data_IF_191591741723
#
_entry.id   IF_191591741723
#
_cell.length_a   1.000
_cell.length_b   1.000
_cell.length_c   1.000
_cell.angle_alpha   90.00
_cell.angle_beta   90.00
_cell.angle_gamma   90.00
#
_symmetry.space_group_name_H-M   'P 1'
#
loop_
_entity.id
_entity.type
_entity.pdbx_description
1 polymer ?
#
# COMPACT_ATOMS: atom_id res chain seq x y z
N UNK A 1 -10.13 15.84 53.96
CA UNK A 1 -10.81 16.65 52.86
C UNK A 1 -9.08 16.22 51.81
N UNK A 2 -8.44 14.36 52.16
CA UNK A 2 -7.39 14.36 51.30
C UNK A 2 -7.35 13.23 50.85
N UNK A 3 -7.90 12.38 50.88
CA UNK A 3 -7.70 10.67 50.36
C UNK A 3 -8.64 10.29 49.03
N UNK A 4 -8.94 11.81 48.14
CA UNK A 4 -9.69 10.95 46.71
C UNK A 4 -9.44 12.11 45.63
N UNK A 5 -7.92 11.97 45.47
CA UNK A 5 -7.17 12.63 43.97
C UNK A 5 -6.59 11.24 43.20
N UNK A 6 -6.06 9.57 43.77
CA UNK A 6 -5.36 9.17 43.42
C UNK A 6 -5.41 8.38 42.23
N UNK A 7 -7.40 7.83 42.37
CA UNK A 7 -8.47 6.57 41.84
C UNK A 7 -8.72 6.96 40.01
N UNK A 8 -8.88 8.41 39.71
CA UNK A 8 -9.23 8.80 38.33
C UNK A 8 -8.33 7.67 37.02
N UNK A 9 -7.08 7.77 37.32
CA UNK A 9 -6.06 7.31 36.36
C UNK A 9 -6.27 5.72 35.91
N UNK A 10 -6.50 5.01 36.84
CA UNK A 10 -6.64 3.78 36.94
C UNK A 10 -7.51 3.27 36.15
N UNK A 11 -8.88 3.43 36.25
CA UNK A 11 -10.33 3.03 35.63
C UNK A 11 -9.78 3.84 34.43
N UNK A 12 -9.42 4.77 33.82
CA UNK A 12 -9.84 4.74 32.37
C UNK A 12 -8.17 3.59 31.65
N UNK A 13 -7.43 3.39 32.36
CA UNK A 13 -6.22 2.97 31.41
C UNK A 13 -6.33 1.52 31.74
N UNK A 14 -7.60 1.13 32.29
CA UNK A 14 -8.24 -0.12 32.11
C UNK A 14 -9.29 -0.38 31.09
N UNK A 15 -10.15 0.53 30.91
CA UNK A 15 -11.21 0.54 29.94
C UNK A 15 -10.74 0.66 28.45
N UNK A 16 -9.78 1.48 28.19
CA UNK A 16 -9.43 1.71 26.94
C UNK A 16 -8.29 0.88 26.41
N UNK A 17 -7.57 0.19 27.10
CA UNK A 17 -6.64 -0.89 26.87
C UNK A 17 -6.88 -1.66 25.87
N UNK A 18 -8.54 -2.11 26.14
CA UNK A 18 -9.27 -3.41 25.11
C UNK A 18 -9.61 -2.65 23.31
N UNK A 19 -9.87 -1.68 23.47
CA UNK A 19 -10.32 -0.85 22.45
C UNK A 19 -8.80 -0.66 21.67
N UNK A 20 -7.64 -0.19 22.19
CA UNK A 20 -6.62 -0.02 21.58
C UNK A 20 -5.76 -1.02 20.93
N UNK A 21 -6.13 -2.23 21.75
CA UNK A 21 -5.62 -3.40 21.82
C UNK A 21 -6.45 -4.20 20.54
N UNK A 22 -7.76 -4.30 20.62
CA UNK A 22 -8.84 -4.73 19.70
C UNK A 22 -8.29 -4.17 17.73
N UNK A 23 -7.87 -2.92 17.82
CA UNK A 23 -7.71 -2.26 16.52
C UNK A 23 -6.25 -2.82 16.05
N UNK A 24 -5.23 -2.68 17.14
CA UNK A 24 -3.89 -3.39 16.91
C UNK A 24 -3.50 -4.74 16.63
N UNK A 25 -4.65 -5.85 17.30
CA UNK A 25 -4.70 -6.98 16.93
C UNK A 25 -5.40 -7.22 15.12
N UNK A 26 -6.37 -6.55 15.18
CA UNK A 26 -6.85 -5.87 13.38
C UNK A 26 -5.96 -5.83 13.02
N UNK A 27 -5.19 -4.61 13.10
CA UNK A 27 -4.40 -4.17 12.14
C UNK A 27 -2.88 -5.56 12.23
N UNK A 28 -2.70 -6.00 12.67
CA UNK A 28 -1.53 -6.89 12.70
C UNK A 28 -1.95 -7.63 12.25
N UNK A 29 -2.79 -8.62 12.09
CA UNK A 29 -4.08 -9.94 11.25
C UNK A 29 -3.96 -9.42 10.22
N UNK A 30 -4.07 -8.42 9.97
CA UNK A 30 -3.96 -7.69 8.05
C UNK A 30 -2.75 -7.40 7.48
N UNK A 31 -1.82 -7.07 8.51
CA UNK A 31 -0.60 -7.02 7.99
C UNK A 31 0.10 -8.37 7.41
N UNK A 32 -0.45 -9.21 8.63
CA UNK A 32 0.34 -10.55 8.30
C UNK A 32 -0.72 -11.58 6.82
N UNK A 33 -1.92 -11.23 6.23
CA UNK A 33 -2.90 -11.43 5.29
C UNK A 33 -1.69 -10.54 4.18
N UNK A 34 -0.91 -9.29 4.22
CA UNK A 34 -0.09 -9.26 2.76
C UNK A 34 0.99 -10.42 2.59
N UNK A 35 1.23 -10.50 1.34
CA UNK A 35 2.68 -11.41 0.90
C UNK A 35 3.95 -10.63 1.43
N UNK A 36 3.73 -8.95 1.69
CA UNK A 36 5.12 -8.91 2.15
C UNK A 36 5.39 -8.93 3.64
N UNK A 37 4.42 -9.27 4.18
CA UNK A 37 4.37 -9.24 5.82
C UNK A 37 4.42 -10.96 6.14
N UNK A 38 4.27 -12.19 5.64
CA UNK A 38 4.04 -13.02 5.49
C UNK A 38 4.83 -14.11 6.52
N UNK A 39 6.18 -13.49 5.85
CA UNK A 39 7.52 -13.80 6.52
C UNK A 39 8.53 -13.07 7.70
N UNK A 40 7.60 -12.25 8.06
CA UNK A 40 8.17 -11.23 9.16
C UNK A 40 7.19 -12.28 10.75
N UNK A 41 8.13 -12.12 11.87
CA UNK A 41 7.12 -12.83 12.70
C UNK A 41 6.58 -11.70 13.36
N UNK A 42 5.83 -12.30 14.58
CA UNK A 42 4.76 -11.45 15.40
C UNK A 42 5.04 -10.05 15.79
N UNK A 43 6.48 -10.87 16.11
CA UNK A 43 7.30 -9.00 16.87
C UNK A 43 7.75 -8.22 15.83
N UNK A 44 8.12 -8.83 14.66
CA UNK A 44 8.84 -7.43 13.60
C UNK A 44 7.33 -7.11 12.76
N UNK A 45 6.13 -7.70 13.21
CA UNK A 45 4.98 -7.15 12.36
C UNK A 45 4.09 -5.76 13.36
N UNK A 46 4.79 -5.91 14.55
CA UNK A 46 4.32 -5.08 15.18
C UNK A 46 5.27 -4.11 15.04
N UNK A 47 6.72 -4.12 15.24
CA UNK A 47 7.40 -3.03 15.23
C UNK A 47 7.18 -2.02 13.41
N UNK A 48 6.96 -2.74 12.23
CA UNK A 48 6.52 -2.53 11.08
C UNK A 48 5.15 -1.53 11.25
N UNK A 49 3.99 -2.22 12.19
CA UNK A 49 2.95 -1.38 12.28
C UNK A 49 2.66 -0.13 13.29
N UNK A 50 4.33 0.17 14.03
CA UNK A 50 4.16 1.58 14.40
C UNK A 50 4.28 2.99 13.13
N UNK A 51 4.92 2.43 12.35
CA UNK A 51 5.68 2.79 10.93
C UNK A 51 4.49 3.32 10.21
N UNK A 52 3.30 2.56 10.43
CA UNK A 52 2.36 2.53 9.66
C UNK A 52 1.21 3.55 9.61
N UNK A 53 1.00 5.11 9.06
CA UNK A 53 -0.45 5.82 9.39
C UNK A 53 -1.75 4.97 8.27
N UNK A 54 -2.31 5.19 9.55
CA UNK A 54 -4.12 4.79 9.10
C UNK A 54 -4.47 5.89 8.34
N UNK A 55 -5.36 5.74 6.90
CA UNK A 55 -5.91 6.88 6.44
C UNK A 55 -7.23 6.51 5.91
N UNK A 56 -7.98 7.27 6.07
CA UNK A 56 -9.62 7.04 6.01
C UNK A 56 -9.54 7.99 4.37
N UNK A 57 -10.22 7.64 3.44
CA UNK A 57 -10.84 8.30 2.17
C UNK A 57 -12.36 7.92 1.82
N UNK A 58 -12.71 9.37 1.73
CA UNK A 58 -14.60 8.88 0.78
C UNK A 58 -14.05 8.47 -0.44
N UNK A 59 -15.37 8.39 -0.92
CA UNK A 59 -15.62 7.68 -2.20
C UNK A 59 -15.14 8.62 -3.21
N UNK A 60 -14.39 8.63 -4.40
CA UNK A 60 -13.90 9.22 -5.44
C UNK A 60 -13.07 10.48 -4.75
N UNK A 61 -12.14 10.35 -3.71
CA UNK A 61 -11.28 11.29 -3.64
C UNK A 61 -9.80 10.21 -4.07
N UNK A 62 -8.46 11.30 -4.16
CA UNK A 62 -7.54 10.30 -4.58
C UNK A 62 -6.16 10.32 -3.68
N UNK A 63 -5.89 8.90 -3.08
CA UNK A 63 -4.96 8.49 -2.48
C UNK A 63 -3.41 9.37 -3.04
N UNK A 64 -3.34 9.10 -4.30
CA UNK A 64 -2.48 10.48 -5.14
C UNK A 64 -2.48 10.67 -6.35
N UNK A 65 -2.09 11.54 -7.34
CA UNK A 65 -2.59 11.54 -7.94
C UNK A 65 -1.33 11.39 -9.47
N UNK A 66 -1.57 11.42 -10.75
CA UNK A 66 -0.36 10.97 -11.66
C UNK A 66 0.28 12.20 -11.54
N UNK A 67 1.71 11.48 -11.59
CA UNK A 67 2.88 13.20 -12.13
C UNK A 67 2.87 13.64 -10.61
N UNK A 68 2.64 13.21 -9.20
CA UNK A 68 2.54 14.06 -8.71
C UNK A 68 4.16 12.95 -7.68
N UNK A 69 4.85 13.32 -6.93
CA UNK A 69 5.80 13.36 -6.23
C UNK A 69 5.46 12.12 -5.65
N UNK A 70 6.16 11.22 -5.41
CA UNK A 70 6.36 9.42 -4.69
C UNK A 70 6.57 9.58 -3.29
N UNK A 71 5.58 9.44 -2.18
CA UNK A 71 6.30 9.67 -0.79
C UNK A 71 5.81 8.21 -0.36
N UNK A 72 4.88 7.80 -0.37
CA UNK A 72 4.35 6.79 0.32
C UNK A 72 3.61 5.40 -0.77
N UNK A 73 4.22 4.24 0.05
CA UNK A 73 3.08 3.39 -0.65
C UNK A 73 2.14 2.86 0.67
N UNK A 74 0.89 2.25 0.02
CA UNK A 74 -0.71 2.47 0.60
C UNK A 74 -0.79 1.02 0.83
N UNK A 75 -1.55 0.64 1.79
CA UNK A 75 -1.77 -1.02 1.79
C UNK A 75 -3.35 -0.95 1.77
N UNK A 76 -4.52 -1.14 1.66
CA UNK A 76 -5.63 -1.18 1.43
C UNK A 76 -6.46 -2.12 2.43
N UNK A 77 -6.48 -1.63 3.49
CA UNK A 77 -7.32 -2.57 4.20
C UNK A 77 -8.87 -2.83 4.23
N UNK A 78 -9.48 -1.74 3.54
CA UNK A 78 -10.92 -1.89 3.72
C UNK A 78 -11.36 -0.99 2.22
N UNK A 79 -12.02 -1.56 0.95
CA UNK A 79 -12.31 -0.43 -0.07
C UNK A 79 -12.14 -0.63 -1.36
N UNK A 80 -11.95 -0.09 -2.23
CA UNK A 80 -11.88 -0.42 -3.46
C UNK A 80 -10.79 0.95 -4.29
N UNK A 81 -9.73 0.64 -5.27
CA UNK A 81 -9.22 2.07 -5.35
C UNK A 81 -8.67 1.87 -7.43
N UNK A 82 -9.44 2.53 -8.01
CA UNK A 82 -9.06 2.67 -9.13
C UNK A 82 -7.58 3.03 -9.85
N UNK A 83 -6.95 2.68 -10.55
CA UNK A 83 -5.58 2.85 -11.10
C UNK A 83 -5.69 3.58 -12.41
N UNK A 84 -5.51 4.53 -12.55
CA UNK A 84 -5.82 5.59 -13.84
C UNK A 84 -4.46 6.25 -14.14
N UNK A 85 -4.42 5.91 -15.80
CA UNK A 85 -3.16 6.94 -16.06
C UNK A 85 -3.95 7.87 -17.39
N UNK A 86 -3.59 9.24 -17.45
CA UNK A 86 -4.01 10.12 -17.58
C UNK A 86 -3.54 10.06 -19.71
N UNK A 87 -4.40 9.93 -20.43
CA UNK A 87 -3.99 9.82 -21.80
C UNK A 87 -4.50 11.25 -23.14
N UNK A 88 -4.77 11.04 -24.23
CA UNK A 88 -4.65 12.37 -25.14
C UNK A 88 -6.32 12.29 -25.32
N UNK A 89 -6.57 11.27 -24.80
CA UNK A 89 -8.22 11.13 -24.91
C UNK A 89 -9.21 11.37 -23.94
N UNK A 90 -8.41 11.48 -22.32
CA UNK A 90 -9.22 11.68 -20.95
C UNK A 90 -8.27 10.48 -20.10
N UNK A 91 -8.85 9.51 -19.26
CA UNK A 91 -8.24 8.74 -18.63
C UNK A 91 -8.29 7.62 -18.86
N UNK A 92 -7.43 6.92 -18.77
CA UNK A 92 -7.35 5.02 -18.95
C UNK A 92 -7.59 4.61 -17.49
N UNK A 93 -8.71 3.40 -17.80
CA UNK A 93 -8.53 2.84 -16.41
C UNK A 93 -7.63 1.82 -16.71
N UNK A 94 -6.42 1.32 -15.63
CA UNK A 94 -5.48 0.14 -15.41
C UNK A 94 -6.00 -0.54 -14.77
N UNK A 95 -6.18 -1.04 -13.35
CA UNK A 95 -6.78 -1.99 -12.83
C UNK A 95 -7.50 -1.26 -11.57
N UNK A 96 -8.21 -2.04 -11.05
CA UNK A 96 -8.96 -2.12 -9.79
C UNK A 96 -8.36 -3.06 -8.77
N UNK A 97 -8.00 -2.29 -7.75
CA UNK A 97 -7.56 -2.82 -6.28
C UNK A 97 -8.11 -2.73 -5.14
N UNK A 98 -8.54 -4.29 -4.62
CA UNK A 98 -9.52 -4.18 -3.35
C UNK A 98 -8.74 -4.67 -2.06
N UNK A 99 -9.32 -4.23 -1.02
CA UNK A 99 -8.91 -5.19 0.37
C UNK A 99 -7.84 -6.08 -0.12
N UNK A 100 -6.72 -6.18 1.12
CA UNK A 100 -5.52 -6.75 1.22
C UNK A 100 -4.59 -6.75 -0.30
N UNK A 101 -5.26 -5.88 -0.80
CA UNK A 101 -4.10 -5.15 -2.37
C UNK A 101 -3.08 -3.81 -1.82
N UNK A 102 -2.19 -3.67 -2.06
CA UNK A 102 -1.46 -2.12 -2.05
C UNK A 102 -0.77 -1.99 -3.67
N UNK A 103 -0.53 -0.46 -3.43
CA UNK A 103 -0.06 0.24 -4.42
C UNK A 103 1.04 1.31 -4.09
N UNK A 104 1.38 1.49 -4.94
CA UNK A 104 2.81 3.11 -4.93
C UNK A 104 4.03 2.27 -4.38
N UNK A 105 3.89 1.08 -4.36
CA UNK A 105 5.13 0.55 -4.37
C UNK A 105 6.81 1.37 -4.61
N UNK A 106 7.16 1.83 -6.06
CA UNK A 106 7.58 2.68 -6.90
C UNK A 106 8.19 3.55 -6.38
N UNK A 107 7.17 4.51 -5.53
CA UNK A 107 7.79 5.69 -4.82
C UNK A 107 8.78 5.44 -3.19
N UNK A 108 8.38 3.84 -2.82
CA UNK A 108 9.36 3.70 -2.08
C UNK A 108 10.67 3.25 -2.88
N UNK A 109 11.01 2.43 -3.63
CA UNK A 109 12.12 1.83 -4.37
C UNK A 109 12.75 2.74 -5.39
N UNK A 110 11.89 3.91 -5.60
CA UNK A 110 12.26 5.01 -6.54
C UNK A 110 11.95 6.51 -6.20
N UNK A 111 12.69 7.58 -6.09
CA UNK A 111 12.66 8.62 -6.65
C UNK A 111 12.31 9.48 -7.43
N UNK A 112 11.13 8.89 -8.68
CA UNK A 112 9.96 9.38 -9.62
C UNK A 112 8.92 9.61 -9.00
N UNK A 113 8.70 10.30 -9.76
CA UNK A 113 6.92 11.11 -9.81
C UNK A 113 5.88 9.40 -10.08
N UNK A 114 4.71 9.80 -9.49
CA UNK A 114 3.49 8.45 -9.51
C UNK A 114 3.39 8.23 -10.99
N UNK A 115 3.39 7.10 -11.73
CA UNK A 115 2.84 6.79 -12.67
C UNK A 115 1.82 6.43 -13.08
N UNK A 116 0.79 6.77 -12.29
CA UNK A 116 -0.26 6.53 -12.35
C UNK A 116 -1.05 7.46 -10.95
N UNK A 117 -2.57 7.81 -11.18
CA UNK A 117 -3.29 8.30 -10.07
C UNK A 117 -3.86 6.93 -9.45
N UNK A 118 -4.37 7.17 -8.23
CA UNK A 118 -5.14 5.83 -7.35
C UNK A 118 -6.09 7.18 -6.28
N UNK A 119 -7.65 6.77 -7.36
CA UNK A 119 -8.91 7.11 -6.80
C UNK A 119 -9.46 6.38 -6.05
N UNK A 120 -10.28 6.34 -4.99
CA UNK A 120 -10.88 5.25 -4.49
C UNK A 120 -12.83 5.25 -5.65
N UNK A 121 -13.25 4.01 -5.45
CA UNK A 121 -14.57 3.84 -5.83
C UNK A 121 -15.71 3.49 -4.78
N UNK A 122 -15.26 3.28 -3.36
CA UNK A 122 -16.12 3.73 -2.65
C UNK A 122 -15.27 4.12 -1.20
N UNK A 123 -15.94 4.18 0.12
CA UNK A 123 -14.97 4.28 1.34
C UNK A 123 -14.16 3.81 1.78
N UNK A 124 -13.02 4.53 1.35
CA UNK A 124 -11.64 3.42 1.86
C UNK A 124 -10.63 4.02 2.82
N UNK A 125 -10.23 2.73 3.60
CA UNK A 125 -9.67 2.67 4.93
C UNK A 125 -8.25 2.43 4.24
N UNK A 126 -7.11 2.78 4.27
CA UNK A 126 -5.57 2.09 4.20
C UNK A 126 -4.46 2.18 5.05
N UNK A 127 -3.93 2.15 4.99
CA UNK A 127 -2.16 2.15 5.76
C UNK A 127 -1.20 2.47 4.89
N UNK A 128 -0.76 4.12 5.37
CA UNK A 128 0.55 4.36 4.42
C UNK A 128 1.85 4.12 5.18
N UNK A 129 2.60 4.11 4.32
CA UNK A 129 3.94 3.83 4.89
C UNK A 129 4.90 4.76 3.82
N UNK A 130 5.31 5.74 4.70
CA UNK A 130 5.88 6.78 3.81
C UNK A 130 7.77 6.44 4.11
N UNK A 131 8.38 7.05 2.89
CA UNK A 131 9.89 6.74 2.73
C UNK A 131 10.66 6.99 4.18
N UNK A 132 10.21 8.59 4.22
CA UNK A 132 10.88 8.85 6.07
C UNK A 132 10.70 7.68 7.42
N UNK A 133 9.38 7.08 7.06
CA UNK A 133 9.28 6.20 7.87
C UNK A 133 10.10 4.61 7.78
N UNK A 134 10.58 4.66 6.30
CA UNK A 134 10.98 3.17 6.04
C UNK A 134 12.73 3.42 6.51
N UNK A 135 12.98 4.83 6.31
CA UNK A 135 14.30 5.01 6.47
C UNK A 135 14.13 5.14 7.77
N UNK A 136 13.64 5.42 8.62
CA UNK A 136 13.69 5.17 10.05
C UNK A 136 14.10 3.69 10.48
N UNK A 137 13.05 2.65 9.87
CA UNK A 137 13.05 1.52 9.98
C UNK A 137 14.12 0.92 9.50
N UNK A 138 14.85 1.40 8.71
CA UNK A 138 15.98 0.74 8.01
C UNK A 138 17.57 1.40 9.13
N UNK A 139 17.28 2.71 9.81
CA UNK A 139 17.91 2.74 11.12
C UNK A 139 17.72 2.18 11.91
N UNK A 140 16.68 1.85 12.39
CA UNK A 140 15.83 0.96 13.81
C UNK A 140 16.08 -0.83 13.68
N UNK A 141 15.74 -1.19 12.96
CA UNK A 141 15.45 -2.06 12.84
C UNK A 141 15.79 -3.03 10.98
N UNK A 142 17.10 -2.96 11.26
CA UNK A 142 17.68 -3.26 9.33
C UNK A 142 16.91 -4.43 8.64
N UNK A 143 17.06 -5.71 9.61
CA UNK A 143 16.56 -6.91 9.13
C UNK A 143 15.35 -6.89 8.79
N UNK A 144 14.07 -6.38 9.26
CA UNK A 144 12.96 -5.58 9.04
C UNK A 144 12.70 -5.12 7.70
N UNK A 145 13.44 -3.91 7.39
CA UNK A 145 13.47 -3.54 6.28
C UNK A 145 14.50 -4.13 5.26
N UNK A 146 15.07 -4.72 5.26
CA UNK A 146 15.55 -6.08 4.36
C UNK A 146 14.24 -6.92 3.51
N UNK A 147 14.03 -7.32 4.49
CA UNK A 147 12.39 -8.00 4.19
C UNK A 147 11.44 -7.21 3.61
N UNK A 148 11.53 -6.28 3.89
CA UNK A 148 10.39 -5.31 2.90
C UNK A 148 10.75 -4.91 1.90
N UNK A 149 12.07 -4.12 1.89
CA UNK A 149 12.50 -4.59 0.12
C UNK A 149 12.70 -5.72 -0.49
N UNK A 150 13.15 -6.95 0.04
CA UNK A 150 13.19 -8.02 -1.24
C UNK A 150 11.84 -8.41 -1.18
N UNK A 151 10.63 -7.60 -0.78
CA UNK A 151 8.97 -8.11 -0.56
C UNK A 151 8.75 -7.48 -2.24
N UNK A 152 9.26 -6.07 -1.76
CA UNK A 152 8.81 -4.85 -3.20
C UNK A 152 9.79 -5.61 -4.39
N UNK A 153 10.92 -5.57 -4.13
CA UNK A 153 11.90 -5.92 -5.60
C UNK A 153 11.02 -7.13 -5.87
N UNK A 154 10.52 -8.25 -5.31
CA UNK A 154 10.11 -9.19 -6.08
C UNK A 154 8.69 -8.99 -6.73
N UNK A 155 7.99 -8.02 -6.02
CA UNK A 155 6.68 -7.66 -6.81
C UNK A 155 6.67 -6.90 -7.94
N UNK A 156 7.96 -5.86 -7.61
CA UNK A 156 8.43 -5.20 -9.03
C UNK A 156 8.68 -6.06 -10.06
N UNK A 157 9.51 -7.27 -9.88
CA UNK A 157 10.12 -8.11 -10.96
C UNK A 157 9.20 -8.74 -11.45
N UNK A 158 7.90 -9.24 -10.91
CA UNK A 158 6.53 -10.02 -11.20
C UNK A 158 5.60 -9.16 -12.55
N UNK A 159 5.20 -7.47 -11.81
CA UNK A 159 5.13 -7.01 -12.90
C UNK A 159 5.96 -6.51 -14.00
N UNK A 160 6.92 -6.09 -13.77
CA UNK A 160 7.83 -6.15 -15.08
C UNK A 160 7.75 -7.14 -16.12
N UNK A 161 7.77 -8.52 -15.67
CA UNK A 161 7.55 -9.91 -16.18
C UNK A 161 6.33 -10.13 -17.07
N UNK A 162 5.35 -9.72 -16.12
CA UNK A 162 3.99 -9.80 -16.67
C UNK A 162 3.84 -8.62 -17.98
N UNK A 163 4.40 -7.15 -17.57
CA UNK A 163 4.29 -6.22 -19.10
C UNK A 163 5.29 -6.71 -19.70
N UNK A 164 6.07 -7.31 -19.45
CA UNK A 164 6.51 -7.68 -21.01
C UNK A 164 6.45 -8.73 -21.57
N UNK A 165 5.86 -9.82 -20.98
CA UNK A 165 4.27 -10.61 -21.95
C UNK A 165 3.63 -10.10 -22.36
N UNK A 166 2.95 -9.20 -21.58
CA UNK A 166 1.68 -8.19 -22.62
C UNK A 166 2.42 -7.70 -23.57
N UNK A 167 3.74 -7.04 -23.74
CA UNK A 167 4.38 -5.89 -25.15
C UNK A 167 4.44 -7.02 -26.21
N UNK A 168 4.56 -8.25 -25.76
CA UNK A 168 5.25 -9.50 -26.79
C UNK A 168 3.85 -9.57 -27.08
N UNK A 169 3.03 -9.95 -26.49
CA UNK A 169 1.53 -10.36 -27.12
C UNK A 169 0.99 -9.80 -28.25
N UNK A 170 0.93 -8.09 -27.50
CA UNK A 170 0.39 -6.72 -28.29
C UNK A 170 0.93 -6.70 -30.21
N UNK A 171 2.45 -7.29 -29.70
CA UNK A 171 3.40 -7.20 -31.16
C UNK A 171 3.35 -8.20 -31.80
N UNK A 172 3.06 -9.31 -31.50
CA UNK A 172 2.81 -10.71 -32.02
C UNK A 172 1.42 -10.28 -32.33
N UNK A 173 0.39 -10.06 -31.92
CA UNK A 173 -1.11 -9.40 -32.26
C UNK A 173 -1.40 -8.42 -33.44
N UNK A 174 -0.55 -7.41 -33.47
CA UNK A 174 -0.56 -6.08 -34.47
C UNK A 174 0.09 -6.65 -35.51
N UNK A 175 1.44 -7.30 -35.37
CA UNK A 175 2.22 -8.00 -37.10
C UNK A 175 0.92 -8.96 -37.66
N UNK A 176 0.35 -9.85 -37.00
CA UNK A 176 -0.28 -10.95 -37.86
C UNK A 176 -2.00 -10.15 -38.25
N UNK A 177 -2.23 -9.10 -37.85
CA UNK A 177 -3.50 -7.69 -38.63
C UNK A 177 -2.61 -7.10 -40.30
N UNK A 178 -1.43 -7.25 -40.17
CA UNK A 178 -1.01 -6.09 -41.14
C UNK A 178 -0.79 -7.43 -42.02
N UNK A 179 -0.42 -8.75 -41.92
CA UNK A 179 0.20 -9.61 -43.07
C UNK A 179 -1.47 -10.02 -43.82
N UNK A 180 -2.42 -9.92 -42.65
CA UNK A 180 -4.28 -10.34 -43.54
C UNK A 180 -4.64 -9.24 -44.02
N UNK A 181 -4.51 -8.12 -43.91
CA UNK A 181 -4.71 -6.49 -45.30
C UNK A 181 -3.68 -6.84 -46.15
N UNK A 182 -2.41 -7.02 -46.19
CA UNK A 182 -2.04 -7.34 -47.57
C UNK A 182 -1.82 -8.37 -48.42
N UNK A 183 -2.81 -8.99 -48.36
CA UNK A 183 -3.01 -10.33 -49.05
C UNK A 183 -4.09 -10.27 -49.79
#
# INVERSE_FOLDING_TARGET
>A
MEKLKENVNFYWDYFFKDVESSEQVTRIKFLQRLPFFRKLSLRQVRVISGHLHYREYMENEYLFEYGNPGAALFLIFKGEVAIEVPTENGVNHVATLESNSFLGELALLSSAERTAGARTLKPTQCFALYRNDLDRLADSSPEICAEIYKALAKVVGRRLEATTKQITAFKSSTMNKKATHAA
#
